data_IF_201408155083
#
_entry.id   IF_201408155083
#
_cell.length_a   1.000
_cell.length_b   1.000
_cell.length_c   1.000
_cell.angle_alpha   90.00
_cell.angle_beta   90.00
_cell.angle_gamma   90.00
#
_symmetry.space_group_name_H-M   'P 1'
#
loop_
_entity.id
_entity.type
_entity.pdbx_description
1 polymer ?
#
# COMPACT_ATOMS: atom_id res chain seq x y z
N UNK A 1 -25.80 14.56 -18.39
CA UNK A 1 -24.09 14.51 -17.46
C UNK A 1 -24.01 13.12 -16.33
N UNK A 2 -23.34 12.58 -16.42
CA UNK A 2 -22.75 11.29 -16.00
C UNK A 2 -22.53 12.02 -14.59
N UNK A 3 -23.07 11.33 -13.35
CA UNK A 3 -23.20 11.63 -11.95
C UNK A 3 -21.88 11.65 -11.45
N UNK A 4 -21.18 12.72 -11.16
CA UNK A 4 -19.56 12.50 -10.65
C UNK A 4 -19.52 11.21 -9.57
N UNK A 5 -18.61 9.94 -9.59
CA UNK A 5 -18.44 9.48 -9.13
C UNK A 5 -17.97 9.83 -7.14
N UNK A 6 -19.23 9.22 -6.48
CA UNK A 6 -19.29 9.59 -5.22
C UNK A 6 -17.95 8.66 -4.25
N UNK A 7 -17.16 9.81 -3.46
CA UNK A 7 -16.34 9.35 -2.69
C UNK A 7 -16.92 8.31 -1.69
N UNK A 8 -15.96 7.35 -0.73
CA UNK A 8 -15.90 6.69 0.16
C UNK A 8 -16.83 7.58 1.21
N UNK A 9 -17.00 7.11 2.82
CA UNK A 9 -17.90 8.16 3.99
C UNK A 9 -16.54 8.49 4.50
N UNK A 10 -15.79 7.45 4.57
CA UNK A 10 -14.76 7.42 6.41
C UNK A 10 -13.56 6.72 5.34
N UNK A 11 -12.58 6.72 6.29
CA UNK A 11 -10.94 6.21 6.68
C UNK A 11 -10.58 6.51 5.36
N UNK A 12 -9.27 5.46 5.67
CA UNK A 12 -8.39 5.54 4.55
C UNK A 12 -9.16 5.80 3.44
N UNK A 13 -9.85 4.98 3.14
CA UNK A 13 -10.35 4.61 1.63
C UNK A 13 -10.69 6.10 0.93
N UNK A 14 -11.77 7.02 1.80
CA UNK A 14 -12.28 7.84 1.29
C UNK A 14 -11.20 9.21 1.02
N UNK A 15 -10.33 9.03 2.43
CA UNK A 15 -8.36 10.09 1.97
C UNK A 15 -7.77 9.44 0.73
N UNK A 16 -7.58 8.38 0.64
CA UNK A 16 -7.12 7.82 -0.61
C UNK A 16 -7.74 8.47 -1.64
N UNK A 17 -9.00 8.47 -2.30
CA UNK A 17 -9.60 8.60 -3.14
C UNK A 17 -10.08 9.87 -3.35
N UNK A 18 -10.12 10.35 -2.03
CA UNK A 18 -9.59 11.95 -2.44
C UNK A 18 -8.62 12.88 -2.94
N UNK A 19 -7.51 12.46 -2.26
CA UNK A 19 -6.11 12.72 -2.94
C UNK A 19 -6.14 12.09 -4.11
N UNK A 20 -6.10 11.11 -4.51
CA UNK A 20 -6.10 10.96 -6.09
C UNK A 20 -6.89 11.74 -6.94
N UNK A 21 -7.99 11.84 -6.99
CA UNK A 21 -8.87 12.76 -7.40
C UNK A 21 -9.08 14.21 -7.67
N UNK A 22 -8.51 14.86 -6.61
CA UNK A 22 -8.44 16.17 -6.17
C UNK A 22 -7.14 16.81 -5.65
N UNK A 23 -6.09 16.05 -4.87
CA UNK A 23 -5.09 16.37 -4.54
C UNK A 23 -3.84 15.62 -4.84
N UNK A 24 -3.65 15.10 -5.99
CA UNK A 24 -2.32 14.13 -6.31
C UNK A 24 -1.18 14.66 -6.07
N UNK A 25 -1.15 16.32 -5.84
CA UNK A 25 0.50 16.47 -5.66
C UNK A 25 1.02 16.20 -4.40
N UNK A 26 -0.39 16.17 -3.45
CA UNK A 26 0.18 15.82 -1.56
C UNK A 26 0.85 14.45 -1.95
N UNK A 27 -0.03 13.66 -2.58
CA UNK A 27 0.81 12.08 -2.46
C UNK A 27 1.94 12.24 -2.57
N UNK A 28 2.17 12.78 -4.07
CA UNK A 28 3.70 12.52 -4.94
C UNK A 28 4.55 13.40 -3.92
N UNK A 29 4.46 14.40 -3.24
CA UNK A 29 4.93 15.52 -2.68
C UNK A 29 5.47 14.03 -1.27
N UNK A 30 4.51 13.60 -0.38
CA UNK A 30 4.63 12.92 0.29
C UNK A 30 5.27 11.26 0.04
N UNK A 31 5.39 10.69 -1.16
CA UNK A 31 5.90 9.88 -1.05
C UNK A 31 7.40 10.57 -1.73
N UNK A 32 7.55 11.55 -2.36
CA UNK A 32 9.24 11.85 -2.68
C UNK A 32 9.58 12.14 -1.50
N UNK A 33 9.15 12.71 -0.52
CA UNK A 33 9.73 12.67 1.15
C UNK A 33 9.92 11.49 1.58
N UNK A 34 9.21 10.13 1.47
CA UNK A 34 9.66 8.83 1.97
C UNK A 34 10.81 8.51 0.80
N UNK A 35 11.02 8.62 0.00
CA UNK A 35 11.65 8.01 -1.26
C UNK A 35 11.41 7.68 -1.65
N UNK A 36 10.31 7.32 -1.72
CA UNK A 36 9.26 6.53 -2.94
C UNK A 36 9.55 6.36 -4.17
N UNK A 37 9.37 7.60 -4.58
CA UNK A 37 9.61 8.10 -6.14
C UNK A 37 10.62 9.49 -6.28
N UNK A 38 11.07 9.57 -7.64
CA UNK A 38 12.58 10.58 -7.51
C UNK A 38 11.85 11.91 -7.74
N UNK A 39 12.64 13.21 -7.85
CA UNK A 39 11.78 14.40 -7.76
C UNK A 39 11.11 14.55 -9.30
N UNK A 40 11.70 14.25 -10.07
CA UNK A 40 10.94 14.08 -11.86
C UNK A 40 10.46 13.35 -12.04
N UNK A 41 9.95 12.13 -11.28
CA UNK A 41 8.75 10.97 -11.24
C UNK A 41 7.09 11.27 -10.64
N UNK A 42 6.60 11.25 -11.66
CA UNK A 42 5.16 11.56 -11.66
C UNK A 42 4.13 10.29 -11.77
N UNK A 43 3.12 10.27 -11.32
CA UNK A 43 2.17 9.08 -11.23
C UNK A 43 1.19 8.61 -11.95
N UNK A 44 1.09 8.03 -12.30
CA UNK A 44 -0.04 7.56 -13.69
C UNK A 44 -0.95 6.59 -12.32
N UNK A 45 -2.16 7.32 -11.93
CA UNK A 45 -3.13 6.41 -11.06
C UNK A 45 -3.73 4.82 -11.77
N UNK A 46 -3.83 3.60 -11.45
CA UNK A 46 -4.65 3.20 -12.22
C UNK A 46 -5.34 2.54 -11.25
N UNK A 47 -5.27 2.62 -9.79
CA UNK A 47 -6.29 2.79 -9.34
C UNK A 47 -6.30 3.63 -7.46
N UNK A 48 -6.84 4.20 -6.92
CA UNK A 48 -8.48 4.43 -7.03
C UNK A 48 -9.05 5.59 -8.11
N UNK A 49 -9.77 5.13 -9.25
CA UNK A 49 -9.89 6.63 -10.05
C UNK A 49 -11.29 6.49 -10.53
N UNK A 50 -11.92 7.95 -10.97
CA UNK A 50 -13.38 8.02 -10.71
C UNK A 50 -14.03 7.34 -11.94
N UNK A 51 -12.95 7.36 -13.45
CA UNK A 51 -13.65 6.55 -14.07
C UNK A 51 -14.13 5.17 -13.99
N UNK A 52 -13.69 4.30 -13.43
CA UNK A 52 -13.46 2.84 -12.43
C UNK A 52 -14.57 2.83 -11.01
N UNK A 53 -15.29 4.24 -10.60
CA UNK A 53 -16.03 4.69 -9.35
C UNK A 53 -14.76 4.02 -8.54
N UNK A 54 -13.67 4.28 -8.36
CA UNK A 54 -12.56 4.25 -7.45
C UNK A 54 -12.59 2.44 -6.81
N UNK A 55 -12.67 1.81 -7.74
CA UNK A 55 -12.46 0.40 -7.15
C UNK A 55 -11.09 -0.27 -7.18
N UNK A 56 -11.38 -0.92 -6.12
CA UNK A 56 -10.22 -1.93 -5.31
C UNK A 56 -10.02 -3.24 -6.15
N UNK A 57 -8.79 -3.60 -6.43
CA UNK A 57 -8.10 -4.79 -6.82
C UNK A 57 -7.22 -5.98 -6.34
N UNK A 58 -7.99 -6.66 -6.51
CA UNK A 58 -6.74 -8.30 -6.04
C UNK A 58 -6.17 -8.99 -6.70
N UNK A 59 -5.63 -10.16 -6.77
CA UNK A 59 -4.80 -11.30 -7.46
C UNK A 59 -4.22 -10.07 -8.82
N UNK A 60 -4.23 -11.43 -9.89
CA UNK A 60 -4.09 -10.94 -11.07
C UNK A 60 -4.95 -9.39 -11.87
N UNK A 61 -6.24 -9.45 -11.10
CA UNK A 61 -6.26 -8.03 -11.93
C UNK A 61 -6.00 -7.04 -10.83
N UNK A 62 -5.20 -6.86 -10.49
CA UNK A 62 -4.18 -5.42 -9.61
C UNK A 62 -3.26 -5.41 -10.15
N UNK A 63 -2.61 -6.51 -10.53
CA UNK A 63 -1.35 -6.84 -11.61
C UNK A 63 -1.51 -6.30 -13.35
N UNK A 64 -3.08 -6.62 -13.33
CA UNK A 64 -3.25 -6.25 -14.87
C UNK A 64 -3.49 -5.09 -14.92
N UNK A 65 -3.74 -4.10 -13.97
CA UNK A 65 -4.14 -2.57 -13.88
C UNK A 65 -2.79 -1.91 -13.86
N UNK A 66 -1.49 -2.88 -13.19
CA UNK A 66 -0.28 -2.10 -13.64
C UNK A 66 0.30 -2.52 -14.93
N UNK A 67 -0.48 -2.89 -15.65
CA UNK A 67 0.12 -3.36 -16.59
C UNK A 67 0.94 -5.37 -16.88
N UNK A 68 1.49 -5.38 -15.61
CA UNK A 68 1.44 -6.70 -15.98
C UNK A 68 1.06 -7.87 -16.06
N UNK A 69 0.92 -8.24 -17.58
CA UNK A 69 0.14 -9.05 -18.05
C UNK A 69 0.77 -10.83 -17.81
N UNK A 70 2.30 -10.93 -17.48
CA UNK A 70 2.51 -12.39 -17.10
C UNK A 70 3.54 -11.81 -16.18
N UNK A 71 3.75 -12.93 -15.19
CA UNK A 71 5.12 -12.68 -14.14
C UNK A 71 6.73 -13.35 -14.92
N UNK A 72 7.18 -13.18 -15.40
CA UNK A 72 8.51 -13.64 -15.70
C UNK A 72 9.27 -14.63 -15.12
N UNK A 73 9.35 -14.92 -14.13
CA UNK A 73 9.86 -16.84 -13.33
C UNK A 73 9.00 -17.52 -12.41
N UNK A 74 8.10 -16.47 -11.55
CA UNK A 74 7.16 -17.44 -11.15
C UNK A 74 6.02 -17.05 -10.64
N UNK A 75 4.88 -17.31 -11.27
CA UNK A 75 2.99 -17.04 -11.72
C UNK A 75 2.69 -16.59 -10.15
N UNK A 76 1.85 -15.61 -9.62
CA UNK A 76 1.17 -15.17 -8.69
C UNK A 76 0.85 -16.49 -8.34
N UNK A 77 -0.46 -17.63 -8.72
CA UNK A 77 -0.94 -18.57 -8.31
C UNK A 77 -0.02 -19.72 -8.01
N UNK A 78 1.38 -19.69 -8.29
CA UNK A 78 2.58 -20.77 -7.38
C UNK A 78 2.97 -19.94 -6.29
N UNK A 79 2.51 -18.71 -6.08
CA UNK A 79 3.32 -18.01 -4.89
C UNK A 79 1.94 -18.10 -3.45
N UNK A 80 0.94 -17.91 -4.23
CA UNK A 80 0.09 -17.31 -3.01
C UNK A 80 -1.70 -17.68 -3.50
N UNK A 81 -1.90 -18.16 -2.72
CA UNK A 81 -3.88 -18.96 -2.83
C UNK A 81 -4.62 -17.98 -3.47
N UNK A 82 -5.31 -18.40 -4.42
CA UNK A 82 -6.17 -17.25 -4.54
C UNK A 82 -7.37 -16.32 -3.78
N UNK A 83 -7.37 -15.46 -3.89
CA UNK A 83 -7.91 -14.66 -2.97
C UNK A 83 -7.27 -13.82 -1.60
N UNK A 84 -6.08 -13.23 -2.55
CA UNK A 84 -4.73 -12.51 -2.13
C UNK A 84 -4.98 -11.12 -1.49
N UNK A 85 -4.18 -10.03 -1.25
CA UNK A 85 -4.63 -8.68 -0.91
C UNK A 85 -5.42 -8.03 -1.57
N UNK A 86 -6.57 -6.95 -1.62
CA UNK A 86 -6.95 -5.95 -2.18
C UNK A 86 -6.37 -4.90 -2.02
N UNK A 87 -5.73 -3.86 -3.02
CA UNK A 87 -4.59 -3.08 -3.19
C UNK A 87 -5.52 -2.03 -3.04
N UNK A 88 -5.05 -1.11 -2.20
CA UNK A 88 -6.43 0.31 -1.75
C UNK A 88 -5.88 1.17 -2.99
N UNK A 89 -4.68 0.97 -3.89
CA UNK A 89 -3.64 2.36 -4.69
C UNK A 89 -2.79 1.33 -5.24
N UNK A 90 -3.17 1.52 -6.82
CA UNK A 90 -2.00 1.18 -7.75
C UNK A 90 -1.68 2.52 -8.99
N UNK A 91 -0.17 2.45 -9.30
CA UNK A 91 0.05 3.43 -10.22
C UNK A 91 1.18 3.11 -10.95
N UNK A 92 1.35 3.64 -11.87
CA UNK A 92 2.91 3.62 -12.41
C UNK A 92 3.57 4.74 -13.13
N UNK A 93 5.00 5.03 -12.65
CA UNK A 93 5.75 6.42 -12.58
C UNK A 93 5.72 6.30 -14.41
N UNK A 94 6.09 7.64 -14.55
CA UNK A 94 6.55 7.93 -15.91
C UNK A 94 8.00 6.86 -15.80
N UNK A 95 8.73 6.36 -15.01
CA UNK A 95 10.07 5.55 -14.91
C UNK A 95 9.34 4.21 -15.31
N UNK A 96 8.28 3.82 -15.51
CA UNK A 96 7.74 2.66 -16.12
C UNK A 96 7.62 1.65 -14.47
N UNK A 97 7.74 2.28 -13.15
CA UNK A 97 8.10 1.84 -12.11
C UNK A 97 6.09 1.64 -11.49
N UNK A 98 6.06 0.17 -10.91
CA UNK A 98 5.08 0.03 -10.26
C UNK A 98 5.02 0.66 -8.64
N UNK A 99 3.88 1.21 -8.60
CA UNK A 99 3.49 1.31 -6.63
C UNK A 99 2.81 0.67 -6.28
N UNK A 100 2.46 0.15 -5.84
CA UNK A 100 1.22 -0.63 -4.87
C UNK A 100 1.32 -0.22 -3.43
N UNK A 101 -0.01 0.22 -3.23
CA UNK A 101 -0.41 1.12 -2.03
C UNK A 101 -1.09 0.11 -1.38
N UNK A 102 -1.22 0.66 -0.18
CA UNK A 102 -2.05 -0.26 1.30
C UNK A 102 -1.70 1.28 1.98
N UNK A 103 -3.20 1.73 2.53
CA UNK A 103 -3.57 2.98 3.08
C UNK A 103 -4.12 2.81 4.31
N UNK A 104 -3.88 3.68 4.96
CA UNK A 104 -4.26 3.59 6.62
C UNK A 104 -4.41 4.91 7.27
N UNK A 105 -5.90 5.09 8.18
CA UNK A 105 -6.19 6.31 8.68
C UNK A 105 -6.30 5.83 10.34
N UNK A 106 -6.23 4.65 10.45
CA UNK A 106 -6.30 4.75 11.95
C UNK A 106 -5.10 3.20 12.98
N UNK A 107 -4.73 3.49 13.77
CA UNK A 107 -3.64 2.37 14.13
C UNK A 107 -4.32 0.83 14.64
N UNK A 108 -5.85 0.93 14.48
CA UNK A 108 -6.42 -0.13 15.13
C UNK A 108 -6.57 -0.75 13.92
N UNK A 109 -6.43 -0.55 12.87
CA UNK A 109 -6.56 -0.97 11.37
C UNK A 109 -5.10 -1.78 11.28
N UNK A 110 -3.85 -1.36 11.94
CA UNK A 110 -2.61 -2.07 12.05
C UNK A 110 -2.78 -3.54 12.62
N UNK A 111 -3.38 -3.81 13.71
CA UNK A 111 -3.74 -4.63 14.67
C UNK A 111 -4.67 -6.19 13.80
N UNK A 112 -3.87 -6.16 12.29
CA UNK A 112 -4.74 -7.32 11.49
C UNK A 112 -5.09 -8.48 12.38
N UNK A 113 -6.25 -9.37 12.28
CA UNK A 113 -6.14 -10.75 13.31
C UNK A 113 -5.27 -11.70 12.42
N UNK A 114 -4.97 -12.61 12.67
CA UNK A 114 -4.49 -13.93 11.60
C UNK A 114 -5.06 -14.16 10.13
N UNK A 115 -4.28 -14.84 9.65
CA UNK A 115 -5.29 -15.36 8.45
C UNK A 115 -6.16 -16.26 8.59
N UNK A 116 -6.91 -15.99 7.67
CA UNK A 116 -8.42 -17.10 8.00
C UNK A 116 -8.64 -18.10 7.34
N UNK A 117 -7.63 -18.00 6.61
CA UNK A 117 -7.65 -19.23 5.70
C UNK A 117 -7.80 -20.80 5.73
N UNK A 118 -8.33 -21.57 5.04
CA UNK A 118 -8.66 -22.97 5.48
C UNK A 118 -7.05 -23.51 5.51
N UNK A 119 -6.89 -24.79 5.87
CA UNK A 119 -5.82 -25.96 6.25
C UNK A 119 -4.42 -25.57 5.07
N UNK A 120 -5.07 -25.96 3.97
CA UNK A 120 -4.32 -26.07 2.45
C UNK A 120 -4.11 -24.93 2.06
N UNK A 121 -5.02 -23.68 1.73
CA UNK A 121 -4.46 -22.45 1.62
C UNK A 121 -3.02 -22.17 2.59
N UNK A 122 -3.74 -22.15 4.00
CA UNK A 122 -2.84 -21.70 4.95
C UNK A 122 -1.22 -22.51 4.83
N UNK A 123 -0.88 -23.83 4.29
CA UNK A 123 0.33 -23.90 4.29
C UNK A 123 0.87 -23.18 2.79
N UNK A 124 0.31 -22.65 1.88
CA UNK A 124 0.76 -21.91 0.83
C UNK A 124 1.18 -20.44 1.60
N UNK A 125 0.19 -19.63 2.28
CA UNK A 125 0.12 -18.77 3.03
C UNK A 125 1.46 -18.47 3.98
N UNK A 126 1.71 -19.96 4.66
CA UNK A 126 2.94 -19.51 5.58
C UNK A 126 4.58 -20.02 4.52
N UNK A 127 4.00 -20.60 4.03
CA UNK A 127 5.76 -21.00 2.92
C UNK A 127 5.67 -19.62 2.42
N UNK A 128 4.82 -18.52 1.37
CA UNK A 128 5.09 -17.32 1.04
C UNK A 128 5.66 -16.26 1.78
N UNK A 129 4.99 -16.26 3.09
CA UNK A 129 5.49 -15.36 4.24
C UNK A 129 7.05 -15.73 4.97
N UNK A 130 7.09 -17.38 4.82
CA UNK A 130 8.65 -17.54 5.26
C UNK A 130 9.76 -17.13 4.27
N UNK A 131 9.07 -17.43 3.12
CA UNK A 131 10.61 -16.90 1.88
C UNK A 131 10.58 -15.43 2.16
N UNK A 132 9.47 -14.66 2.43
CA UNK A 132 9.66 -12.83 2.30
C UNK A 132 10.37 -12.66 3.63
N UNK A 133 9.91 -13.23 4.98
CA UNK A 133 10.71 -12.94 5.78
C UNK A 133 11.99 -13.45 6.34
N UNK A 134 12.28 -14.67 5.64
CA UNK A 134 14.01 -14.79 5.38
C UNK A 134 14.96 -13.82 4.73
N UNK A 135 14.31 -13.32 3.81
CA UNK A 135 14.54 -12.06 2.54
C UNK A 135 15.00 -10.96 3.44
N UNK A 136 13.94 -10.13 3.71
CA UNK A 136 13.67 -9.22 4.72
C UNK A 136 14.33 -9.10 6.07
N UNK A 137 14.15 -10.13 6.58
CA UNK A 137 14.37 -10.17 8.03
C UNK A 137 15.46 -11.93 8.22
N UNK A 138 16.25 -12.17 7.65
CA UNK A 138 16.95 -13.16 7.87
C UNK A 138 17.58 -13.68 9.29
N UNK A 139 17.71 -13.06 9.95
CA UNK A 139 18.06 -13.26 11.62
C UNK A 139 16.88 -13.22 12.10
N UNK A 140 15.83 -12.98 12.11
CA UNK A 140 14.55 -13.30 12.93
C UNK A 140 14.08 -14.66 12.89
N UNK A 141 13.25 -15.09 13.76
CA UNK A 141 12.75 -16.32 13.81
C UNK A 141 11.17 -16.18 13.97
N UNK A 142 10.48 -14.56 13.94
CA UNK A 142 9.19 -14.54 14.11
C UNK A 142 8.48 -15.54 13.13
N UNK A 143 7.35 -15.73 13.70
CA UNK A 143 6.14 -16.36 13.06
C UNK A 143 5.38 -15.10 12.34
N UNK A 144 5.03 -15.05 10.53
CA UNK A 144 5.14 -13.73 10.04
C UNK A 144 3.42 -14.18 10.33
N UNK A 145 2.88 -15.24 10.16
CA UNK A 145 0.78 -15.58 9.88
C UNK A 145 0.43 -15.33 10.87
N UNK A 146 1.36 -14.76 12.29
CA UNK A 146 0.09 -14.30 13.54
C UNK A 146 -0.69 -13.20 13.51
N UNK A 147 0.39 -12.23 13.57
CA UNK A 147 0.31 -11.07 13.72
C UNK A 147 0.55 -10.12 12.62
N UNK A 148 -0.30 -9.32 12.52
CA UNK A 148 -0.10 -7.85 11.40
C UNK A 148 0.36 -8.95 9.96
N UNK A 149 -0.64 -9.78 9.71
CA UNK A 149 -1.26 -10.18 8.37
C UNK A 149 -1.33 -9.41 7.43
N UNK A 150 -2.07 -8.16 7.84
CA UNK A 150 -2.15 -7.37 6.30
C UNK A 150 -0.50 -6.72 5.88
N UNK A 151 0.09 -6.37 7.03
CA UNK A 151 1.33 -6.08 6.61
C UNK A 151 2.10 -7.05 5.59
N UNK A 152 2.87 -7.85 6.59
CA UNK A 152 3.08 -9.26 6.06
C UNK A 152 2.68 -9.82 4.86
N UNK A 153 1.49 -9.69 4.33
CA UNK A 153 0.95 -10.12 2.94
C UNK A 153 1.31 -9.18 2.06
N UNK A 154 1.74 -7.74 2.26
CA UNK A 154 1.90 -7.17 1.29
C UNK A 154 3.61 -6.81 1.07
N UNK A 155 4.46 -7.53 2.28
CA UNK A 155 5.86 -7.44 2.50
C UNK A 155 6.21 -8.73 1.23
N UNK A 156 5.19 -9.60 1.58
CA UNK A 156 5.16 -11.29 0.70
C UNK A 156 5.04 -10.73 -0.54
N UNK A 157 4.04 -10.05 -1.21
CA UNK A 157 3.49 -9.87 -2.88
C UNK A 157 5.17 -8.86 -3.26
N UNK A 158 5.34 -7.54 -2.33
CA UNK A 158 6.32 -7.12 -3.10
C UNK A 158 7.71 -8.15 -2.70
N UNK A 159 8.09 -9.01 -2.22
CA UNK A 159 8.71 -10.00 -2.77
C UNK A 159 8.88 -10.86 -3.92
N UNK A 160 7.81 -11.20 -4.18
CA UNK A 160 7.31 -12.21 -5.07
C UNK A 160 7.15 -11.01 -6.19
N UNK A 161 6.99 -10.04 -6.61
CA UNK A 161 7.24 -9.03 -7.33
C UNK A 161 8.91 -8.14 -7.95
N UNK A 162 9.31 -7.70 -7.00
CA UNK A 162 10.38 -6.91 -6.95
C UNK A 162 11.40 -7.96 -6.86
N UNK A 163 11.71 -8.89 -5.91
CA UNK A 163 12.83 -9.86 -5.61
C UNK A 163 12.75 -10.87 -6.53
N UNK A 164 11.45 -12.19 -6.56
CA UNK A 164 11.68 -13.15 -7.17
C UNK A 164 11.33 -12.80 -9.13
N UNK A 165 10.56 -11.75 -9.19
CA UNK A 165 10.12 -11.51 -10.58
C UNK A 165 10.93 -10.67 -11.24
N UNK A 166 11.81 -9.93 -10.37
CA UNK A 166 12.84 -8.76 -11.34
C UNK A 166 12.19 -7.54 -11.69
N UNK A 167 10.78 -7.06 -11.13
CA UNK A 167 9.76 -6.03 -11.56
C UNK A 167 10.11 -4.50 -11.02
N UNK A 168 10.42 -3.72 -11.49
CA UNK A 168 10.59 -2.37 -10.51
C UNK A 168 9.61 -1.58 -9.98
N UNK A 169 9.08 -2.87 -8.69
CA UNK A 169 8.32 -2.47 -7.92
C UNK A 169 7.94 -1.55 -6.83
N UNK A 170 7.67 -0.77 -6.65
CA UNK A 170 7.71 -0.27 -4.70
C UNK A 170 6.36 -0.58 -4.12
N UNK A 171 6.66 -0.84 -2.37
CA UNK A 171 5.07 -1.02 -1.94
C UNK A 171 5.38 0.41 -1.11
N UNK A 172 4.15 0.95 -0.97
CA UNK A 172 3.88 2.39 -0.12
C UNK A 172 3.03 1.87 0.99
N UNK A 173 3.57 1.64 1.93
CA UNK A 173 2.39 2.17 3.81
C UNK A 173 1.87 3.64 3.15
N UNK A 174 0.78 3.97 3.22
CA UNK A 174 0.40 5.73 3.57
C UNK A 174 -0.48 5.68 4.54
N UNK A 175 -0.04 6.47 5.02
CA UNK A 175 -0.52 6.69 6.95
C UNK A 175 -1.45 7.81 6.63
N UNK A 176 -2.67 8.23 6.58
CA UNK A 176 -3.14 9.71 6.95
C UNK A 176 -3.08 9.79 8.32
N UNK A 177 -2.43 11.15 8.38
CA UNK A 177 -3.06 11.36 9.63
C UNK A 177 -3.77 12.66 10.09
N UNK A 178 -4.17 13.34 10.87
CA UNK A 178 -5.05 13.97 11.28
C UNK A 178 -6.74 14.12 10.76
N UNK A 179 -6.76 12.28 10.71
CA UNK A 179 -8.19 11.86 10.31
C UNK A 179 -8.81 11.60 11.23
N UNK A 180 -9.91 12.88 11.52
CA UNK A 180 -10.81 12.95 12.52
C UNK A 180 -12.14 11.98 12.92
N UNK A 181 -12.20 11.94 11.00
CA UNK A 181 -13.38 10.41 10.97
C UNK A 181 -12.97 9.15 11.39
N UNK A 182 -12.33 8.80 11.92
CA UNK A 182 -11.63 7.70 12.48
C UNK A 182 -10.88 8.06 13.99
N UNK A 183 -10.64 8.89 14.56
CA UNK A 183 -9.90 9.20 15.54
C UNK A 183 -8.15 8.74 15.61
N UNK A 184 -7.92 9.07 14.28
CA UNK A 184 -6.57 8.43 13.73
C UNK A 184 -5.59 8.90 14.83
N UNK A 185 -4.60 8.66 14.24
CA UNK A 185 -3.09 9.47 14.72
C UNK A 185 -2.89 11.08 14.06
N UNK A 186 -2.72 12.10 15.30
CA UNK A 186 -2.44 13.23 15.48
C UNK A 186 -1.01 13.94 14.30
N UNK A 187 -0.21 13.17 14.33
CA UNK A 187 1.06 13.53 13.51
C UNK A 187 1.53 12.13 12.99
N UNK A 188 2.40 12.48 11.77
CA UNK A 188 3.29 11.70 10.71
C UNK A 188 4.25 10.85 11.67
N UNK A 189 4.82 11.72 13.06
CA UNK A 189 5.74 10.88 14.42
C UNK A 189 4.96 9.70 15.09
N UNK A 190 3.86 10.00 15.03
CA UNK A 190 2.71 8.92 15.78
C UNK A 190 2.70 7.44 14.78
N UNK A 191 2.61 7.91 13.56
CA UNK A 191 2.59 6.55 12.44
C UNK A 191 3.89 6.21 12.30
N UNK A 192 5.44 6.59 12.23
CA UNK A 192 6.48 6.48 12.65
C UNK A 192 6.52 5.18 13.91
N UNK A 193 6.07 6.33 14.51
CA UNK A 193 6.19 4.91 16.26
C UNK A 193 5.66 3.56 15.97
N UNK A 194 4.41 3.73 15.30
CA UNK A 194 3.97 2.27 14.89
C UNK A 194 4.68 1.24 14.12
N UNK A 195 4.99 2.01 12.81
CA UNK A 195 6.03 1.65 12.47
C UNK A 195 6.55 0.72 12.78
N UNK A 196 7.78 1.32 13.62
CA UNK A 196 8.55 0.77 14.48
C UNK A 196 8.41 0.16 15.84
N UNK A 197 7.29 -0.19 15.98
CA UNK A 197 6.52 -0.83 17.20
C UNK A 197 6.08 -2.27 16.07
N UNK A 198 5.62 -2.12 14.41
CA UNK A 198 5.71 -3.68 13.98
C UNK A 198 7.16 -4.08 13.29
N UNK A 199 7.61 -3.18 12.93
CA UNK A 199 8.95 -3.77 12.79
C UNK A 199 9.78 -4.68 13.56
N UNK A 200 9.89 -3.96 14.84
CA UNK A 200 10.23 -4.39 16.17
C UNK A 200 9.79 -5.97 16.31
N UNK A 201 8.51 -5.98 16.53
CA UNK A 201 7.79 -7.08 16.83
C UNK A 201 7.88 -8.36 15.50
N UNK A 202 7.76 -8.41 14.06
CA UNK A 202 8.10 -8.37 13.21
C UNK A 202 9.51 -9.43 12.98
N UNK A 203 10.48 -7.99 13.76
CA UNK A 203 11.74 -8.65 13.72
C UNK A 203 12.49 -8.49 12.30
N UNK A 204 12.01 -7.17 11.50
CA UNK A 204 12.07 -6.58 10.68
C UNK A 204 13.29 -5.30 10.90
N UNK A 205 14.20 -4.92 9.73
CA UNK A 205 15.08 -3.84 9.96
C UNK A 205 14.73 -2.62 10.30
N UNK A 206 15.10 -1.52 10.89
CA UNK A 206 15.10 0.37 11.77
C UNK A 206 13.77 0.59 10.10
N UNK A 207 14.68 0.18 9.28
CA UNK A 207 13.91 1.21 7.41
C UNK A 207 14.20 -0.90 6.44
N UNK A 208 13.12 -0.47 5.83
CA UNK A 208 12.96 -1.27 4.35
C UNK A 208 13.27 -1.04 3.04
N UNK A 209 13.46 0.97 3.08
CA UNK A 209 13.87 0.91 1.80
C UNK A 209 14.55 0.61 0.50
N UNK A 210 15.75 -0.12 1.30
CA UNK A 210 16.90 -0.61 0.52
C UNK A 210 15.99 -1.63 -0.41
N UNK A 211 15.13 -2.36 -0.17
CA UNK A 211 13.92 -3.56 -0.16
C UNK A 211 12.96 -2.98 -0.97
N UNK A 212 12.53 -1.22 -1.93
CA UNK A 212 11.67 -0.76 -2.17
C UNK A 212 10.39 -0.55 -1.50
N UNK A 213 10.29 -0.45 0.12
CA UNK A 213 8.87 -0.75 0.79
C UNK A 213 9.87 0.77 1.39
N UNK A 214 8.40 1.53 1.57
CA UNK A 214 8.01 3.08 1.89
C UNK A 214 7.30 3.20 3.19
N UNK A 215 7.14 4.48 3.68
CA UNK A 215 6.28 4.32 4.45
C UNK A 215 5.88 6.26 4.24
N UNK A 216 4.72 6.50 4.04
CA UNK A 216 4.48 8.00 3.57
C UNK A 216 3.11 8.50 4.15
N UNK A 217 3.21 9.79 5.06
CA UNK A 217 2.53 10.44 5.56
C UNK A 217 1.80 11.78 4.64
N UNK A 218 0.29 11.52 4.76
CA UNK A 218 -0.67 12.64 4.10
C UNK A 218 -1.11 13.35 5.27
N UNK A 219 -1.19 14.55 5.39
CA UNK A 219 -2.07 15.20 6.49
C UNK A 219 -3.80 15.40 5.97
N UNK A 220 -4.54 15.37 6.65
CA UNK A 220 -6.08 15.00 6.14
C UNK A 220 -6.15 16.68 6.41
N UNK A 221 -5.73 17.48 6.94
CA UNK A 221 -6.47 18.79 7.02
C UNK A 221 -5.79 19.42 5.58
N UNK A 222 -5.08 19.37 4.94
CA UNK A 222 -3.74 19.57 3.98
C UNK A 222 -5.08 19.32 3.09
N UNK A 223 -5.36 18.16 2.65
CA UNK A 223 -6.62 17.47 1.60
C UNK A 223 -8.27 18.24 1.68
N UNK A 224 -8.31 18.19 2.98
CA UNK A 224 -9.63 19.16 3.40
C UNK A 224 -9.64 20.98 2.80
N UNK A 225 -8.21 21.48 3.26
CA UNK A 225 -8.38 22.55 2.56
C UNK A 225 -8.24 22.89 1.17
N UNK A 226 -7.80 21.83 0.04
CA UNK A 226 -7.56 21.20 -0.99
C UNK A 226 -8.92 21.31 -2.18
N UNK A 227 -10.15 21.11 -1.00
CA UNK A 227 -11.16 20.21 -1.51
C UNK A 227 -11.86 22.11 -1.33
N UNK A 228 -11.73 22.67 -0.15
CA UNK A 228 -12.75 23.97 0.06
C UNK A 228 -12.02 25.05 -0.39
N UNK A 229 -11.19 25.05 -1.18
CA UNK A 229 -10.22 26.05 -2.39
C UNK A 229 -11.02 25.66 -3.51
N UNK A 230 -11.66 27.10 -3.97
CA UNK A 230 -12.19 27.33 -5.22
C UNK A 230 -10.84 27.13 -6.07
N UNK A 231 -11.26 25.90 -7.08
CA UNK A 231 -10.47 26.13 -8.65
C UNK A 231 -9.98 27.29 -8.55
N UNK A 232 -8.09 27.72 -8.70
CA UNK A 232 -7.90 28.66 -9.00
C UNK A 232 -7.05 28.10 -10.46
N UNK A 233 -8.13 27.39 -11.66
CA UNK A 233 -7.86 27.74 -12.67
C UNK A 233 -8.30 28.70 -13.49
N UNK A 234 -7.00 29.61 -13.65
CA UNK A 234 -6.87 30.54 -15.16
C UNK A 234 -6.57 29.71 -15.73
#
# INVERSE_FOLDING_TARGET
MPKEPEFATAGSQRWLQIAVAKAPHLIEQALRDAGAIEEDETLAWCSPIGFTHFAEYRDEAAFRMLGIGEFPIRDLTDFWPRRGPVWDGLAVTNRERFVLVEAKAHVAEVLSPPSKAGLKSRAIIDAALEEARVFYAPRSNKVWSEHFYQYVNRLAHQYLVAHVNELPSRLVFLDFYNARDMKGPSSAAEWVGVAKLIHAFLGLPESLERFGVYHAFVDVEELENALCSPSQLG
#
